data_IF_172498565688
#
_entry.id   IF_172498565688
#
_cell.length_a   1.000
_cell.length_b   1.000
_cell.length_c   1.000
_cell.angle_alpha   90.00
_cell.angle_beta   90.00
_cell.angle_gamma   90.00
#
_symmetry.space_group_name_H-M   'P 1'
#
loop_
_entity.id
_entity.type
_entity.pdbx_description
1 polymer ?
#
# COMPACT_ATOMS: atom_id res chain seq x y z
N UNK A 1 11.70 -8.91 9.90
CA UNK A 1 11.34 -7.76 10.61
C UNK A 1 12.00 -7.80 12.35
N UNK A 2 12.33 -7.11 12.68
CA UNK A 2 12.75 -7.82 14.37
C UNK A 2 11.39 -7.41 15.71
N UNK A 3 10.87 -8.29 15.88
CA UNK A 3 9.67 -8.37 16.68
C UNK A 3 9.99 -8.38 17.98
N UNK A 4 11.43 -8.77 18.50
CA UNK A 4 11.81 -8.19 20.34
C UNK A 4 11.05 -6.39 19.70
N UNK A 5 12.13 -5.84 19.35
CA UNK A 5 11.73 -4.39 19.12
C UNK A 5 10.46 -3.97 18.95
N UNK A 6 9.71 -4.30 17.87
CA UNK A 6 8.00 -4.43 17.75
C UNK A 6 7.74 -4.79 18.96
N UNK A 7 8.09 -5.16 20.11
CA UNK A 7 7.58 -6.15 21.21
C UNK A 7 7.85 -4.69 22.62
N UNK A 8 9.12 -4.20 22.72
CA UNK A 8 9.44 -3.41 23.34
C UNK A 8 8.61 -2.05 23.33
N UNK A 9 8.62 -2.08 21.96
CA UNK A 9 7.83 -0.46 21.62
C UNK A 9 6.48 -0.50 21.83
N UNK A 10 5.60 -1.25 22.02
CA UNK A 10 4.12 -1.66 22.10
C UNK A 10 4.09 -1.28 23.95
N UNK A 11 4.91 -2.29 24.57
CA UNK A 11 5.00 -2.06 25.82
C UNK A 11 5.29 -1.72 26.26
N UNK A 12 6.58 0.04 26.27
CA UNK A 12 6.56 1.11 26.31
C UNK A 12 5.45 1.95 26.79
N UNK A 13 4.94 1.86 24.99
CA UNK A 13 3.40 2.65 24.94
C UNK A 13 2.42 2.33 25.74
N UNK A 14 2.08 0.65 26.37
CA UNK A 14 1.18 0.87 27.25
C UNK A 14 1.44 1.35 28.75
N UNK A 15 2.49 1.08 28.88
CA UNK A 15 3.62 1.85 30.08
C UNK A 15 2.99 3.29 30.08
N UNK A 16 3.31 3.70 29.04
CA UNK A 16 2.76 5.51 29.39
C UNK A 16 1.15 5.78 28.90
N UNK A 17 0.24 4.80 28.54
CA UNK A 17 -1.17 4.94 28.69
C UNK A 17 -1.26 4.35 29.84
N UNK A 18 -1.04 3.45 30.32
CA UNK A 18 -1.35 2.94 32.01
C UNK A 18 -0.66 3.66 33.34
N UNK A 19 0.00 4.80 32.60
CA UNK A 19 0.80 5.45 33.77
C UNK A 19 1.30 4.82 34.61
N UNK A 20 2.31 3.57 34.41
CA UNK A 20 2.48 2.59 34.95
C UNK A 20 4.43 2.66 34.55
N UNK A 21 5.23 2.25 35.48
CA UNK A 21 6.56 2.12 34.71
C UNK A 21 6.73 0.83 34.15
N UNK A 22 7.72 1.17 32.81
CA UNK A 22 7.64 -0.01 32.27
C UNK A 22 8.55 -0.90 32.79
N UNK A 23 9.31 -0.87 33.51
CA UNK A 23 10.08 -2.69 34.27
C UNK A 23 8.87 -2.98 34.67
N UNK A 24 7.71 -2.87 35.44
CA UNK A 24 6.82 -3.27 36.54
C UNK A 24 5.89 -3.92 35.22
N UNK A 25 5.25 -3.32 34.34
CA UNK A 25 5.07 -3.86 33.17
C UNK A 25 5.00 -4.67 32.64
N UNK A 26 6.49 -4.56 32.07
CA UNK A 26 7.02 -5.87 31.45
C UNK A 26 7.15 -6.91 32.76
N UNK A 27 7.47 -7.07 33.51
CA UNK A 27 7.25 -7.96 34.76
C UNK A 27 6.31 -8.66 34.53
N UNK A 28 4.95 -7.73 34.73
CA UNK A 28 3.95 -8.76 34.41
C UNK A 28 3.75 -9.70 33.37
N UNK A 29 3.92 -9.08 32.24
CA UNK A 29 3.83 -9.95 31.19
C UNK A 29 4.68 -10.94 30.90
N UNK A 30 5.91 -10.39 31.04
CA UNK A 30 6.54 -11.46 31.55
C UNK A 30 6.17 -12.67 32.53
N UNK A 31 5.89 -12.55 33.56
CA UNK A 31 5.01 -13.16 34.46
C UNK A 31 3.88 -13.97 33.26
N UNK A 32 2.77 -13.52 32.87
CA UNK A 32 2.10 -14.18 32.06
C UNK A 32 2.38 -14.53 31.14
N UNK A 33 3.30 -14.97 30.04
CA UNK A 33 4.29 -16.12 29.67
C UNK A 33 4.43 -17.22 30.29
N UNK A 34 5.24 -16.68 31.04
CA UNK A 34 5.83 -17.98 32.00
C UNK A 34 4.54 -18.78 32.70
N UNK A 35 3.21 -18.50 33.52
CA UNK A 35 2.23 -18.75 33.88
C UNK A 35 1.30 -19.81 32.34
N UNK A 36 0.96 -18.86 32.10
CA UNK A 36 0.14 -19.30 30.87
C UNK A 36 1.00 -19.63 28.92
N UNK A 37 2.07 -19.70 29.05
CA UNK A 37 2.29 -19.34 27.43
C UNK A 37 2.10 -18.30 26.37
N UNK A 38 1.41 -17.49 26.84
CA UNK A 38 0.88 -16.36 26.10
C UNK A 38 1.43 -15.01 26.58
N UNK A 39 1.63 -14.10 25.94
CA UNK A 39 2.26 -12.72 26.65
C UNK A 39 1.57 -11.83 27.19
N UNK A 40 0.39 -12.20 26.67
CA UNK A 40 -0.62 -11.05 26.03
C UNK A 40 -1.77 -12.17 26.59
N UNK A 41 -2.75 -12.37 27.31
CA UNK A 41 -4.09 -13.03 27.45
C UNK A 41 -4.84 -12.98 26.66
N UNK A 42 -4.84 -14.66 25.96
CA UNK A 42 -5.73 -14.74 25.00
C UNK A 42 -7.60 -14.10 25.29
N UNK A 43 -8.03 -13.27 24.24
CA UNK A 43 -9.24 -12.63 24.20
C UNK A 43 -8.90 -10.92 24.76
N UNK A 44 -7.84 -10.81 25.28
CA UNK A 44 -7.64 -9.72 26.21
C UNK A 44 -7.15 -8.48 25.12
N UNK A 45 -7.89 -7.06 25.56
CA UNK A 45 -7.58 -5.58 25.20
C UNK A 45 -6.09 -5.62 24.46
N UNK A 46 -5.10 -6.24 25.27
CA UNK A 46 -3.75 -5.52 25.32
C UNK A 46 -3.29 -7.01 23.94
N UNK A 47 -4.12 -7.98 23.44
CA UNK A 47 -4.00 -8.75 22.61
C UNK A 47 -4.39 -8.36 21.43
N UNK A 48 -5.43 -7.86 21.04
CA UNK A 48 -5.98 -7.39 20.45
C UNK A 48 -5.27 -6.16 19.43
N UNK A 49 -4.87 -5.15 20.69
CA UNK A 49 -4.41 -3.67 20.70
C UNK A 49 -2.55 -4.18 19.86
N UNK A 50 -1.88 -5.72 20.61
CA UNK A 50 -0.93 -6.33 19.83
C UNK A 50 -0.91 -6.71 19.03
N UNK A 51 -1.89 -7.13 18.23
CA UNK A 51 -2.00 -7.61 17.24
C UNK A 51 -2.22 -6.42 15.88
N UNK A 52 -2.77 -5.25 16.20
CA UNK A 52 -3.01 -4.29 15.35
C UNK A 52 -1.39 -3.47 15.42
N UNK A 53 -0.65 -3.46 16.56
CA UNK A 53 0.63 -2.84 16.48
C UNK A 53 1.41 -3.85 15.97
N UNK A 54 1.49 -5.03 15.45
CA UNK A 54 2.32 -5.61 14.85
C UNK A 54 1.81 -5.71 13.83
N UNK A 55 0.66 -5.41 12.94
CA UNK A 55 0.63 -5.47 11.38
C UNK A 55 1.05 -3.82 11.05
N UNK A 56 0.19 -3.04 11.81
CA UNK A 56 0.63 -1.46 11.24
C UNK A 56 2.45 -1.57 11.67
N UNK A 57 3.27 -1.99 12.54
CA UNK A 57 4.92 -2.49 12.40
C UNK A 57 5.06 -2.79 11.58
N UNK A 58 4.72 -3.75 11.21
CA UNK A 58 4.94 -4.59 9.78
C UNK A 58 4.83 -3.93 8.52
N UNK A 59 3.81 -2.94 8.72
CA UNK A 59 3.88 -1.67 7.12
C UNK A 59 4.56 -0.77 7.23
N UNK A 60 5.14 -0.19 8.53
CA UNK A 60 6.42 0.60 8.78
C UNK A 60 7.32 0.05 8.28
N UNK A 61 7.88 -1.13 8.49
CA UNK A 61 9.19 -1.85 8.29
C UNK A 61 9.04 -2.09 6.63
N UNK A 62 8.46 -1.95 6.03
CA UNK A 62 8.04 -1.34 4.78
C UNK A 62 8.36 -0.12 4.42
N UNK A 63 8.52 1.46 5.45
CA UNK A 63 8.90 1.89 5.27
C UNK A 63 10.49 2.36 4.51
N UNK A 64 9.87 2.84 3.51
CA UNK A 64 11.10 3.09 2.19
C UNK A 64 11.81 4.13 3.24
N UNK A 65 13.05 4.35 2.82
CA UNK A 65 14.09 5.65 3.61
C UNK A 65 13.77 7.06 3.17
N UNK A 66 13.37 8.00 4.39
CA UNK A 66 12.77 9.52 3.76
C UNK A 66 13.82 10.17 2.70
N UNK A 67 12.73 10.28 1.90
CA UNK A 67 13.23 10.97 0.31
C UNK A 67 12.91 9.80 -0.75
N UNK A 68 11.90 8.86 -0.71
CA UNK A 68 12.13 7.51 -1.07
C UNK A 68 10.41 7.23 -1.17
N UNK A 69 9.71 6.99 -2.16
CA UNK A 69 8.44 6.48 -2.43
C UNK A 69 8.46 5.14 -2.47
N UNK A 70 7.81 4.48 -2.07
CA UNK A 70 7.35 2.85 -2.26
C UNK A 70 6.06 3.44 -4.03
N UNK A 71 6.89 2.96 -4.83
CA UNK A 71 6.29 2.50 -6.00
C UNK A 71 6.23 1.26 -6.04
N UNK A 72 4.70 0.32 -6.56
CA UNK A 72 3.98 -0.30 -6.51
C UNK A 72 5.10 -1.31 -7.46
N UNK A 73 5.15 -2.61 -7.87
CA UNK A 73 6.18 -2.96 -9.04
C UNK A 73 4.97 -2.96 -10.32
N UNK A 74 3.60 -2.81 -10.13
CA UNK A 74 2.57 -2.73 -11.14
C UNK A 74 1.59 -2.01 -10.49
N UNK A 75 0.98 -1.20 -11.79
CA UNK A 75 -0.21 -0.44 -11.81
C UNK A 75 -1.33 -1.47 -11.85
N UNK A 76 -2.06 -0.64 -10.88
CA UNK A 76 -3.33 -1.29 -11.27
C UNK A 76 -4.03 -0.37 -12.65
N UNK A 77 -5.02 -1.70 -12.64
CA UNK A 77 -5.55 -1.33 -14.38
C UNK A 77 -6.83 -0.14 -14.18
N UNK A 78 -7.29 0.09 -13.43
CA UNK A 78 -8.48 1.02 -13.12
C UNK A 78 -7.68 2.35 -13.09
N UNK A 79 -6.16 2.68 -12.32
CA UNK A 79 -5.72 3.66 -12.75
C UNK A 79 -5.23 4.22 -14.28
N UNK A 80 -4.93 2.96 -14.94
CA UNK A 80 -4.59 2.86 -16.32
C UNK A 80 -5.42 3.72 -17.17
N UNK A 81 -6.79 2.79 -16.91
CA UNK A 81 -7.70 3.12 -17.43
C UNK A 81 -8.29 4.58 -17.30
N UNK A 82 -8.41 4.83 -16.36
CA UNK A 82 -8.65 6.67 -15.85
C UNK A 82 -7.97 7.63 -16.78
N UNK A 83 -6.77 7.14 -16.15
CA UNK A 83 -5.54 7.96 -17.06
C UNK A 83 -5.62 8.13 -18.20
N UNK A 84 -5.67 6.78 -19.17
CA UNK A 84 -6.23 6.75 -20.39
C UNK A 84 -7.23 7.27 -20.79
N UNK A 85 -8.62 7.18 -20.26
CA UNK A 85 -10.09 8.11 -20.24
C UNK A 85 -9.92 9.86 -20.28
N UNK A 86 -9.02 9.86 -19.08
CA UNK A 86 -8.81 11.96 -19.03
C UNK A 86 -7.55 12.03 -20.40
N UNK A 87 -6.87 11.48 -20.64
CA UNK A 87 -5.98 11.62 -22.19
C UNK A 87 -7.00 11.61 -23.62
N UNK A 88 -8.12 10.95 -23.41
CA UNK A 88 -9.10 10.54 -24.46
C UNK A 88 -9.74 12.00 -24.57
N UNK A 89 -10.24 12.75 -23.24
CA UNK A 89 -11.22 13.42 -23.06
C UNK A 89 -10.48 15.30 -23.67
N UNK A 90 -8.85 14.53 -23.69
CA UNK A 90 -7.83 16.17 -24.14
C UNK A 90 -8.16 15.72 -25.88
N UNK A 91 -8.48 14.88 -26.27
CA UNK A 91 -8.37 14.26 -27.74
C UNK A 91 -9.50 14.31 -28.61
N UNK A 92 -10.44 13.91 -27.70
CA UNK A 92 -11.86 14.16 -28.27
C UNK A 92 -12.09 15.17 -29.41
N UNK A 93 -12.03 16.49 -29.09
CA UNK A 93 -12.51 17.44 -29.83
C UNK A 93 -11.91 17.52 -31.25
N UNK A 94 -10.41 17.19 -31.26
CA UNK A 94 -9.75 16.95 -32.58
C UNK A 94 -10.12 15.86 -33.50
N UNK A 95 -10.47 14.49 -32.83
CA UNK A 95 -10.54 13.40 -33.08
C UNK A 95 -12.34 13.52 -33.64
N UNK A 96 -13.35 14.40 -33.14
CA UNK A 96 -14.63 14.35 -33.61
C UNK A 96 -14.69 15.37 -34.69
N UNK A 97 -13.69 16.41 -34.53
CA UNK A 97 -13.65 17.52 -36.07
C UNK A 97 -13.06 16.97 -37.57
N UNK A 98 -12.03 15.92 -37.47
CA UNK A 98 -11.51 15.18 -38.13
C UNK A 98 -12.34 13.95 -38.17
N UNK A 99 -13.32 13.60 -37.62
CA UNK A 99 -14.10 12.53 -38.06
C UNK A 99 -15.46 13.16 -37.92
N UNK A 100 -16.06 13.40 -38.61
CA UNK A 100 -17.07 14.30 -38.37
C UNK A 100 -18.77 13.64 -38.96
N UNK A 101 -18.34 12.48 -39.62
CA UNK A 101 -19.42 11.40 -39.91
C UNK A 101 -19.48 10.41 -39.12
N UNK A 102 -18.91 10.22 -37.53
CA UNK A 102 -19.00 9.49 -36.95
C UNK A 102 -20.04 9.74 -36.08
N UNK A 103 -21.15 8.77 -35.80
CA UNK A 103 -21.95 8.88 -34.89
C UNK A 103 -21.59 8.51 -33.76
N UNK A 104 -22.52 9.69 -32.66
CA UNK A 104 -21.96 9.21 -30.50
C UNK A 104 -21.56 7.76 -30.50
N UNK A 105 -22.38 6.82 -30.99
CA UNK A 105 -21.82 5.66 -30.85
C UNK A 105 -21.05 5.12 -31.37
N UNK A 106 -20.22 5.42 -32.65
CA UNK A 106 -19.49 4.70 -33.44
C UNK A 106 -18.23 5.69 -32.49
N UNK A 107 -18.40 6.44 -32.07
CA UNK A 107 -17.32 7.87 -30.84
C UNK A 107 -17.00 7.13 -29.69
N UNK A 108 -17.95 6.60 -29.46
CA UNK A 108 -18.11 5.95 -28.09
C UNK A 108 -17.06 4.46 -28.34
N UNK A 109 -17.80 4.00 -28.77
CA UNK A 109 -17.21 2.35 -29.38
C UNK A 109 -15.93 2.70 -29.81
N UNK A 110 -14.84 3.54 -30.50
CA UNK A 110 -13.75 3.82 -30.49
C UNK A 110 -13.46 4.38 -29.24
N UNK A 111 -13.49 5.28 -28.38
CA UNK A 111 -13.25 5.47 -26.92
C UNK A 111 -12.54 4.26 -26.29
N UNK A 112 -14.16 3.45 -26.11
CA UNK A 112 -13.25 2.34 -25.57
C UNK A 112 -12.51 1.60 -25.95
N UNK A 113 -12.31 0.94 -27.23
CA UNK A 113 -11.37 0.28 -27.45
C UNK A 113 -9.34 1.23 -27.34
N UNK A 114 -9.75 2.13 -27.62
CA UNK A 114 -8.71 3.18 -27.35
C UNK A 114 -8.17 3.58 -26.43
N UNK A 115 -9.30 3.72 -25.20
CA UNK A 115 -8.40 3.78 -23.95
C UNK A 115 -8.20 2.56 -23.29
N UNK A 116 -8.75 1.24 -23.66
CA UNK A 116 -8.34 -0.11 -23.08
C UNK A 116 -6.75 -0.42 -24.09
N UNK A 117 -6.49 0.00 -25.08
CA UNK A 117 -5.34 -0.25 -25.84
C UNK A 117 -4.66 0.84 -25.03
N UNK A 118 -4.44 1.99 -24.56
CA UNK A 118 -3.87 2.88 -24.09
C UNK A 118 -3.54 2.73 -22.45
N UNK A 119 -4.60 1.99 -21.80
CA UNK A 119 -4.21 1.81 -20.44
C UNK A 119 -3.41 0.34 -20.50
N UNK A 120 -3.62 -0.27 -21.32
CA UNK A 120 -2.19 -1.53 -21.81
C UNK A 120 -1.02 -1.06 -21.80
N UNK A 121 -0.72 0.24 -22.57
CA UNK A 121 0.53 0.73 -23.16
C UNK A 121 1.35 1.34 -21.58
N UNK A 122 0.13 2.03 -20.82
CA UNK A 122 0.26 2.82 -19.52
C UNK A 122 0.94 2.12 -18.70
N UNK A 123 0.47 1.02 -18.37
CA UNK A 123 0.81 -0.17 -17.37
C UNK A 123 2.08 -0.92 -17.87
N UNK A 124 2.46 -0.80 -18.82
CA UNK A 124 3.68 -1.57 -19.59
C UNK A 124 4.91 -0.56 -19.68
N UNK A 125 4.50 0.69 -19.67
CA UNK A 125 5.81 1.84 -20.06
C UNK A 125 5.78 2.20 -18.13
N UNK A 126 4.88 1.65 -17.43
CA UNK A 126 5.20 1.85 -15.97
C UNK A 126 5.98 0.77 -15.60
N UNK A 127 5.89 -0.47 -15.55
CA UNK A 127 6.72 -1.55 -15.41
C UNK A 127 7.80 -1.38 -15.80
N UNK A 128 8.37 -1.21 -17.27
CA UNK A 128 9.92 -1.46 -17.70
C UNK A 128 10.35 0.30 -16.93
N UNK A 129 9.39 0.99 -16.56
CA UNK A 129 10.24 2.49 -16.06
C UNK A 129 10.83 2.10 -14.64
N UNK A 130 9.66 0.97 -13.82
CA UNK A 130 10.09 0.12 -12.36
C UNK A 130 11.46 -0.61 -12.65
N UNK A 131 11.52 -1.51 -13.47
CA UNK A 131 12.73 -2.88 -14.00
C UNK A 131 13.88 -1.86 -14.26
N UNK A 132 13.96 -0.59 -15.08
CA UNK A 132 15.15 0.34 -15.42
C UNK A 132 16.11 0.77 -14.48
N UNK A 133 14.91 0.74 -12.68
CA UNK A 133 15.73 1.59 -11.96
C UNK A 133 16.07 0.45 -10.88
N UNK A 134 15.90 -0.77 -11.14
CA UNK A 134 16.40 -1.61 -10.01
C UNK A 134 17.53 -1.86 -10.36
N UNK A 135 18.41 -1.75 -9.72
CA UNK A 135 20.36 -2.05 -10.03
C UNK A 135 20.58 -3.58 -10.71
N UNK A 136 20.99 -3.69 -11.61
CA UNK A 136 21.52 -4.91 -12.27
C UNK A 136 22.80 -5.25 -11.18
N UNK A 137 22.78 -6.30 -10.49
CA UNK A 137 22.99 -6.99 -9.88
C UNK A 137 24.09 -7.97 -10.92
N UNK A 138 25.31 -7.22 -11.49
CA UNK A 138 26.43 -8.05 -12.09
C UNK A 138 27.20 -8.96 -11.07
#
# INVERSE_FOLDING_TARGET
MDIQKAREAFERRQAKVLNTPYKELKARFDENFRLFGARYNIGSINEKEWNLWLEAWQAKAQAVPEGFVLVKREMQWHKADDLACLEWGRHVGLFCSENRDMSALQVEEFRLRWCKNKANKIMSDYKAMIEAQEPTND
#
